data_IF_709006450972
#
_entry.id   IF_709006450972
#
_cell.length_a   1.000
_cell.length_b   1.000
_cell.length_c   1.000
_cell.angle_alpha   90.00
_cell.angle_beta   90.00
_cell.angle_gamma   90.00
#
_symmetry.space_group_name_H-M   'P 1'
#
loop_
_entity.id
_entity.type
_entity.pdbx_description
1 polymer ?
#
# COMPACT_ATOMS: atom_id res chain seq x y z
N UNK A 1 -11.25 0.66 -6.66
CA UNK A 1 -11.97 -0.28 -6.83
C UNK A 1 -13.07 -0.30 -7.51
N UNK A 2 -13.68 -1.02 -8.55
CA UNK A 2 -14.60 -0.51 -9.35
C UNK A 2 -16.22 -0.88 -8.37
N UNK A 3 -16.16 -2.85 -7.65
CA UNK A 3 -16.73 -2.67 -6.71
C UNK A 3 -17.19 -1.56 -5.70
N UNK A 4 -16.14 -1.19 -5.22
CA UNK A 4 -16.46 -0.54 -3.90
C UNK A 4 -16.97 1.09 -4.55
N UNK A 5 -16.67 1.45 -5.90
CA UNK A 5 -17.43 2.69 -6.35
C UNK A 5 -18.88 2.32 -7.34
N UNK A 6 -19.12 1.69 -7.31
CA UNK A 6 -20.53 0.99 -7.62
C UNK A 6 -21.47 1.14 -6.61
N UNK A 7 -21.08 1.06 -5.73
CA UNK A 7 -21.51 0.73 -3.81
C UNK A 7 -21.59 2.52 -3.94
N UNK A 8 -20.75 3.10 -3.65
CA UNK A 8 -20.78 4.31 -3.56
C UNK A 8 -21.74 5.17 -4.29
N UNK A 9 -21.57 4.97 -5.04
CA UNK A 9 -22.92 5.35 -6.56
C UNK A 9 -23.97 5.33 -6.19
N UNK A 10 -24.82 4.71 -5.15
CA UNK A 10 -25.78 4.15 -4.40
C UNK A 10 -26.45 5.28 -3.89
N UNK A 11 -27.60 5.03 -2.93
CA UNK A 11 -27.96 6.65 -2.58
C UNK A 11 -27.01 6.55 -0.75
N UNK A 12 -27.31 7.33 -0.30
CA UNK A 12 -25.82 8.35 0.79
C UNK A 12 -26.36 7.69 1.73
N UNK A 13 -27.03 6.93 2.71
CA UNK A 13 -27.27 6.79 3.95
C UNK A 13 -26.09 4.89 3.40
N UNK A 14 -26.35 4.39 2.96
CA UNK A 14 -25.73 3.16 2.12
C UNK A 14 -24.32 3.55 1.94
N UNK A 15 -24.17 4.57 1.26
CA UNK A 15 -22.99 5.30 0.58
C UNK A 15 -22.12 5.64 1.93
N UNK A 16 -22.75 5.81 3.48
CA UNK A 16 -22.00 6.84 4.67
C UNK A 16 -21.23 5.48 4.95
N UNK A 17 -22.60 4.16 5.05
CA UNK A 17 -22.04 3.03 6.12
C UNK A 17 -21.29 2.02 5.14
N UNK A 18 -20.65 2.12 3.67
CA UNK A 18 -19.83 1.59 3.66
C UNK A 18 -18.66 2.22 3.55
N UNK A 19 -18.53 3.34 3.88
CA UNK A 19 -17.34 4.22 3.73
C UNK A 19 -16.62 4.23 5.05
N UNK A 20 -17.86 3.99 6.06
CA UNK A 20 -17.44 3.83 7.04
C UNK A 20 -16.95 2.50 7.50
N UNK A 21 -17.20 1.34 6.88
CA UNK A 21 -16.91 0.00 7.04
C UNK A 21 -15.62 -0.42 6.32
N UNK A 22 -15.36 0.31 5.06
CA UNK A 22 -14.02 0.78 4.34
C UNK A 22 -12.73 0.98 5.33
N UNK A 23 -13.34 2.00 5.97
CA UNK A 23 -12.12 3.10 7.34
C UNK A 23 -12.21 1.57 8.51
N UNK A 24 -13.12 0.95 8.75
CA UNK A 24 -12.81 -0.03 10.01
C UNK A 24 -12.06 -1.16 9.36
N UNK A 25 -11.20 -1.18 8.42
CA UNK A 25 -11.07 -2.25 7.90
C UNK A 25 -9.23 -2.23 7.27
N UNK A 26 -8.90 -1.17 7.90
CA UNK A 26 -7.32 -1.03 7.66
C UNK A 26 -6.85 -2.45 8.70
N UNK A 27 -5.45 -2.08 7.64
CA UNK A 27 -5.04 -3.99 7.99
C UNK A 27 -3.99 -3.34 9.20
N UNK A 28 -3.38 -4.44 10.45
CA UNK A 28 -2.58 -4.38 10.98
C UNK A 28 -1.05 -4.42 10.81
N UNK A 29 0.40 -3.81 11.13
CA UNK A 29 1.20 -4.41 10.75
C UNK A 29 1.49 -5.76 10.09
N UNK A 30 0.98 -6.76 10.76
CA UNK A 30 1.47 -7.52 10.17
C UNK A 30 0.84 -8.41 9.35
N UNK A 31 -0.43 -8.21 9.07
CA UNK A 31 -1.31 -7.70 8.07
C UNK A 31 -0.70 -7.05 6.97
N UNK A 32 -0.37 -6.25 6.72
CA UNK A 32 -0.06 -5.25 5.96
C UNK A 32 1.13 -6.03 5.36
N UNK A 33 2.38 -6.84 5.90
CA UNK A 33 3.45 -7.30 5.90
C UNK A 33 2.80 -8.63 5.03
N UNK A 34 1.85 -9.47 5.24
CA UNK A 34 1.50 -10.30 4.42
C UNK A 34 0.92 -10.05 3.01
N UNK A 35 0.25 -8.92 3.35
CA UNK A 35 -0.56 -8.54 2.04
C UNK A 35 0.55 -8.09 0.87
N UNK A 36 1.75 -7.39 1.21
CA UNK A 36 2.91 -7.01 0.71
C UNK A 36 3.15 -8.19 -0.26
N UNK A 37 3.17 -9.49 1.02
CA UNK A 37 4.56 -10.70 0.36
C UNK A 37 3.39 -11.33 -0.78
N UNK A 38 1.75 -11.48 -0.50
CA UNK A 38 0.68 -12.20 -1.68
C UNK A 38 1.19 -11.23 -2.34
N UNK A 39 0.82 -9.94 -2.19
CA UNK A 39 0.94 -9.37 -3.90
C UNK A 39 2.12 -9.52 -4.88
N UNK A 40 3.43 -9.70 -4.53
CA UNK A 40 4.58 -10.19 -5.10
C UNK A 40 4.67 -11.40 -5.76
N UNK A 41 4.07 -12.16 -4.48
CA UNK A 41 4.06 -13.46 -4.99
C UNK A 41 2.94 -13.83 -6.14
N UNK A 42 1.72 -12.67 -6.47
CA UNK A 42 1.04 -13.11 -7.09
C UNK A 42 1.35 -12.60 -8.93
N UNK A 43 2.41 -11.36 -8.69
CA UNK A 43 2.91 -10.71 -9.38
C UNK A 43 3.98 -11.61 -10.22
N UNK A 44 4.20 -12.58 -10.01
CA UNK A 44 4.91 -13.85 -10.11
C UNK A 44 6.49 -13.52 -9.71
N UNK A 45 7.05 -12.65 -8.75
CA UNK A 45 7.99 -12.22 -8.19
C UNK A 45 8.71 -13.70 -6.97
N UNK A 46 9.50 -13.96 -7.11
CA UNK A 46 10.16 -15.45 -6.78
C UNK A 46 10.48 -15.15 -5.47
N UNK A 47 10.96 -13.59 -4.65
CA UNK A 47 11.73 -12.91 -4.26
C UNK A 47 11.07 -11.77 -3.62
N UNK A 48 10.55 -11.98 -2.70
CA UNK A 48 9.98 -10.47 -2.02
C UNK A 48 11.14 -9.68 -2.06
N UNK A 49 10.60 -8.51 -3.08
CA UNK A 49 12.31 -7.26 -2.79
C UNK A 49 12.17 -6.38 -1.71
N UNK A 50 10.83 -5.77 -1.21
CA UNK A 50 11.09 -5.62 0.21
C UNK A 50 11.60 -6.09 1.11
N UNK A 51 12.42 -5.26 1.91
CA UNK A 51 13.21 -5.44 3.48
C UNK A 51 12.22 -5.22 4.54
N UNK A 52 12.16 -5.55 5.77
CA UNK A 52 11.58 -5.75 6.89
C UNK A 52 11.64 -4.68 7.20
N UNK A 53 12.52 -3.23 7.27
CA UNK A 53 11.98 -2.08 7.44
C UNK A 53 11.32 -1.54 6.46
N UNK A 54 11.74 -1.79 5.27
CA UNK A 54 10.57 -1.72 4.42
C UNK A 54 9.21 -1.66 4.46
N UNK A 55 8.78 -2.71 4.30
CA UNK A 55 7.44 -3.20 5.07
C UNK A 55 7.03 -2.64 6.46
N UNK A 56 7.80 -2.11 7.03
CA UNK A 56 7.45 -1.60 8.27
C UNK A 56 6.87 -0.24 7.53
N UNK A 57 7.72 0.64 7.03
CA UNK A 57 7.47 1.76 6.67
C UNK A 57 6.14 2.13 5.81
N UNK A 58 5.95 1.13 4.65
CA UNK A 58 4.82 0.70 4.16
C UNK A 58 3.56 0.92 5.34
N UNK A 59 3.79 0.16 6.20
CA UNK A 59 2.58 0.29 7.57
C UNK A 59 2.85 1.69 7.95
N UNK A 60 3.64 2.03 8.48
CA UNK A 60 3.71 3.26 9.18
C UNK A 60 2.82 4.58 8.03
N UNK A 61 3.27 4.58 7.27
CA UNK A 61 2.92 5.46 6.14
C UNK A 61 1.24 5.50 5.40
N UNK A 62 1.16 4.23 5.68
CA UNK A 62 -0.28 3.88 5.00
C UNK A 62 -0.78 3.68 6.34
N UNK A 63 -0.49 3.79 7.38
CA UNK A 63 -1.60 2.94 8.80
C UNK A 63 -3.08 2.15 8.43
N UNK A 64 -1.96 1.07 7.37
CA UNK A 64 -2.79 -0.10 7.08
C UNK A 64 -3.65 -0.39 6.14
N UNK A 65 -3.72 1.26 5.40
CA UNK A 65 -4.86 1.59 4.33
C UNK A 65 -4.96 0.42 3.14
N UNK A 66 -5.14 -0.28 2.74
CA UNK A 66 -4.83 -0.68 1.24
C UNK A 66 -4.48 -0.26 0.30
N UNK A 67 -5.51 1.02 -0.05
CA UNK A 67 -5.41 1.69 -1.20
C UNK A 67 -3.74 2.43 -1.12
N UNK A 68 -3.69 2.62 -0.72
CA UNK A 68 -2.03 3.44 0.30
C UNK A 68 -1.16 2.47 0.29
N UNK A 69 -1.34 1.43 0.90
CA UNK A 69 -0.45 0.35 0.14
C UNK A 69 -0.21 -0.14 -0.60
N UNK A 70 -0.91 0.07 -1.95
CA UNK A 70 -0.88 -0.16 -3.09
C UNK A 70 0.13 0.96 -3.90
N UNK A 71 -0.75 2.13 -3.60
CA UNK A 71 -0.10 3.29 -4.31
C UNK A 71 1.80 3.15 -3.51
N UNK A 72 1.85 2.88 -2.53
CA UNK A 72 3.24 2.95 -2.13
C UNK A 72 4.16 1.79 -2.70
N UNK A 73 3.47 0.77 -2.56
CA UNK A 73 4.17 -0.68 -3.20
C UNK A 73 4.69 -0.11 -4.75
N UNK A 74 3.60 0.32 -5.34
CA UNK A 74 3.78 0.37 -6.66
C UNK A 74 4.41 1.54 -7.36
N UNK A 75 4.76 2.49 -6.67
CA UNK A 75 5.87 3.79 -7.08
C UNK A 75 7.37 3.44 -5.94
N UNK A 76 7.24 2.32 -5.20
CA UNK A 76 8.45 1.84 -4.93
C UNK A 76 8.96 0.47 -5.75
N UNK A 77 8.25 0.43 -6.43
CA UNK A 77 8.54 -0.89 -7.52
C UNK A 77 9.37 -0.10 -8.78
N UNK A 78 8.45 1.19 -8.97
CA UNK A 78 8.84 1.96 -10.10
C UNK A 78 10.33 2.27 -10.37
N UNK A 79 10.18 2.93 -8.69
CA UNK A 79 11.74 3.64 -8.10
C UNK A 79 12.99 2.69 -8.10
N UNK A 80 12.58 1.39 -7.92
CA UNK A 80 13.84 0.39 -7.73
C UNK A 80 13.94 -0.05 -9.59
N UNK A 81 12.82 -0.03 -9.84
CA UNK A 81 13.34 -0.13 -11.69
C UNK A 81 14.36 0.61 -11.83
N UNK A 82 14.01 1.92 -11.97
CA UNK A 82 14.65 2.83 -12.78
C UNK A 82 15.91 3.09 -11.93
N UNK A 83 16.03 2.83 -10.79
CA UNK A 83 17.95 2.76 -10.04
C UNK A 83 18.21 1.27 -10.24
N UNK A 84 17.30 0.86 -10.85
CA UNK A 84 17.96 -0.46 -10.88
C UNK A 84 18.56 -1.90 -9.58
N UNK A 85 17.79 -1.43 -8.91
CA UNK A 85 18.12 -2.50 -7.69
C UNK A 85 17.27 -3.64 -7.58
N UNK A 86 17.55 -4.21 -7.24
CA UNK A 86 16.59 -5.66 -6.92
C UNK A 86 15.89 -5.68 -5.22
N UNK A 87 15.92 -4.63 -4.58
CA UNK A 87 16.10 -4.01 -3.19
C UNK A 87 15.51 -3.13 -3.14
N UNK A 88 13.99 -3.08 -3.02
CA UNK A 88 13.34 -1.49 -1.93
C UNK A 88 13.66 -1.78 -0.41
N UNK A 89 14.46 -0.90 0.00
CA UNK A 89 14.76 -0.85 1.32
C UNK A 89 13.79 0.82 1.63
N UNK A 90 14.02 0.89 2.86
CA UNK A 90 13.14 1.79 4.04
C UNK A 90 13.26 2.97 3.48
N UNK A 91 14.59 3.49 3.17
CA UNK A 91 15.29 4.72 2.07
C UNK A 91 14.43 4.99 0.83
N UNK A 92 13.89 4.25 0.05
CA UNK A 92 13.10 4.35 -1.28
C UNK A 92 11.78 4.59 -0.77
N UNK A 93 11.15 3.20 0.07
CA UNK A 93 9.60 3.83 0.86
C UNK A 93 9.49 5.07 1.20
N UNK A 94 10.75 5.89 2.31
CA UNK A 94 10.99 7.33 2.38
C UNK A 94 10.34 8.47 1.55
N UNK A 95 11.50 8.20 0.73
CA UNK A 95 11.46 9.00 -0.48
C UNK A 95 10.03 8.80 -1.47
N UNK A 96 9.38 7.70 -1.84
CA UNK A 96 8.17 7.62 -2.08
C UNK A 96 7.46 8.54 -1.34
N UNK A 97 7.17 8.56 0.04
CA UNK A 97 6.07 8.73 0.61
C UNK A 97 5.86 10.26 0.74
N UNK A 98 7.41 11.01 0.15
CA UNK A 98 7.25 12.03 0.51
C UNK A 98 6.47 12.85 -1.10
N UNK A 99 6.97 11.84 -2.22
CA UNK A 99 6.65 12.36 -3.33
C UNK A 99 5.48 12.50 -3.39
N UNK A 100 4.69 11.28 -2.41
CA UNK A 100 2.96 10.87 -2.99
C UNK A 100 2.20 12.33 -1.65
N UNK A 101 3.12 13.27 -1.32
CA UNK A 101 2.71 13.48 0.03
C UNK A 101 2.29 13.09 1.15
N UNK A 102 2.58 12.47 1.16
CA UNK A 102 2.09 10.89 2.78
C UNK A 102 3.12 11.08 3.87
N UNK A 103 3.99 12.07 3.44
CA UNK A 103 5.41 12.12 4.31
C UNK A 103 6.10 13.60 4.29
N UNK A 104 6.41 14.29 5.57
CA UNK A 104 6.83 15.98 5.29
C UNK A 104 8.19 15.76 5.01
N UNK A 105 9.17 14.33 5.14
CA UNK A 105 10.45 14.56 4.89
C UNK A 105 10.65 13.51 3.77
#
# INVERSE_FOLDING_TARGET
MPELDSVLALDEPLKQRVAIRVRLKSFSEESTKEYVIHRMHIAGSAKNPFTENAMRAIYQYSNGVPRLINTICDNALLDGFLFKTNIIDEAIIKAVTVDLGLSEE
#
